data_IF_654111391406
#
_entry.id   IF_654111391406
#
_cell.length_a   1.000
_cell.length_b   1.000
_cell.length_c   1.000
_cell.angle_alpha   90.00
_cell.angle_beta   90.00
_cell.angle_gamma   90.00
#
_symmetry.space_group_name_H-M   'P 1'
#
loop_
_entity.id
_entity.type
_entity.pdbx_description
1 polymer ?
#
# COMPACT_ATOMS: atom_id res chain seq x y z
N UNK A 1 17.29 -2.32 21.68
CA UNK A 1 17.10 -2.08 20.68
C UNK A 1 18.11 -0.96 20.12
N UNK A 2 18.62 -1.22 18.57
CA UNK A 2 20.05 -0.36 18.47
C UNK A 2 19.23 0.47 17.62
N UNK A 3 19.86 1.55 17.32
CA UNK A 3 19.57 2.45 15.79
C UNK A 3 20.88 2.80 15.67
N UNK A 4 21.05 3.09 13.52
CA UNK A 4 22.16 3.54 13.18
C UNK A 4 21.46 4.49 11.81
N UNK A 5 22.18 5.45 11.53
CA UNK A 5 21.95 6.40 10.59
C UNK A 5 23.36 6.19 8.92
N UNK A 6 22.79 6.50 8.04
CA UNK A 6 23.40 6.80 6.64
C UNK A 6 22.54 7.88 6.16
N UNK A 7 23.89 8.28 5.34
CA UNK A 7 23.96 9.48 4.67
C UNK A 7 22.39 9.32 3.64
N UNK A 8 21.84 10.03 3.31
CA UNK A 8 20.85 10.31 2.04
C UNK A 8 21.10 10.44 0.90
N UNK A 9 21.06 9.88 -0.16
CA UNK A 9 21.30 10.08 -1.33
C UNK A 9 21.07 10.76 -1.98
N UNK A 10 20.52 12.67 -1.31
CA UNK A 10 20.57 13.87 -1.17
C UNK A 10 22.19 14.53 -1.12
N UNK A 11 22.54 13.58 0.11
CA UNK A 11 23.59 13.95 0.91
C UNK A 11 23.58 15.26 1.89
N UNK A 12 22.33 15.91 1.88
CA UNK A 12 21.93 16.78 2.49
C UNK A 12 21.64 16.66 3.71
N UNK A 13 21.41 15.19 4.52
CA UNK A 13 20.68 14.72 5.70
C UNK A 13 21.42 12.94 5.35
N UNK A 14 20.51 13.23 7.02
CA UNK A 14 21.09 11.60 7.55
C UNK A 14 19.33 10.85 7.83
N UNK A 15 19.22 9.34 7.04
CA UNK A 15 18.38 8.32 7.47
C UNK A 15 18.70 7.45 8.50
N UNK A 16 17.51 7.52 9.20
CA UNK A 16 17.55 6.56 10.41
C UNK A 16 16.90 5.30 10.41
N UNK A 17 17.92 4.15 10.86
CA UNK A 17 16.94 2.61 10.70
C UNK A 17 17.38 2.48 12.18
N UNK A 18 16.98 1.06 12.29
CA UNK A 18 16.75 0.32 13.54
C UNK A 18 17.35 -1.15 12.83
N UNK A 19 18.22 -1.36 14.32
CA UNK A 19 18.73 -2.77 13.76
C UNK A 19 17.83 -3.62 13.93
N UNK A 20 17.35 -4.86 13.25
CA UNK A 20 16.68 -5.73 13.49
C UNK A 20 17.53 -6.95 14.56
N UNK A 21 17.11 -7.17 15.67
CA UNK A 21 17.69 -8.56 16.62
C UNK A 21 17.61 -9.82 16.16
N UNK A 22 16.15 -9.88 15.34
CA UNK A 22 16.49 -11.21 14.52
C UNK A 22 17.56 -11.58 13.38
N UNK A 23 17.60 -10.77 12.19
CA UNK A 23 18.13 -10.78 10.88
C UNK A 23 19.93 -9.92 10.62
N UNK A 24 19.80 -9.22 12.03
CA UNK A 24 20.95 -8.33 11.93
C UNK A 24 20.94 -6.72 10.95
N UNK A 25 19.95 -6.62 10.20
CA UNK A 25 19.93 -5.97 8.76
C UNK A 25 19.10 -4.74 9.45
N UNK A 26 19.41 -3.76 8.70
CA UNK A 26 19.23 -2.67 8.96
C UNK A 26 17.61 -2.06 8.56
N UNK A 27 16.39 -1.77 9.17
CA UNK A 27 15.18 -1.49 8.45
C UNK A 27 14.51 -0.26 9.10
N UNK A 28 13.76 0.78 8.41
CA UNK A 28 13.19 1.49 8.97
C UNK A 28 11.66 1.55 9.69
N UNK A 29 11.50 0.32 9.70
CA UNK A 29 10.23 0.30 10.30
C UNK A 29 10.71 -1.52 11.20
N UNK A 30 10.13 -1.97 12.65
CA UNK A 30 9.99 -2.66 13.17
C UNK A 30 8.55 -3.20 13.72
N UNK A 31 8.02 -4.21 13.76
CA UNK A 31 6.87 -5.08 14.20
C UNK A 31 6.53 -5.42 15.67
N UNK A 32 5.93 -5.12 16.46
CA UNK A 32 6.02 -6.30 17.98
C UNK A 32 5.19 -7.78 17.25
N UNK A 33 6.21 -8.51 17.93
CA UNK A 33 5.88 -9.71 17.19
C UNK A 33 7.26 -11.40 18.13
N UNK A 34 5.96 -11.82 18.49
CA UNK A 34 7.24 -13.28 19.49
C UNK A 34 8.29 -12.19 20.65
N UNK A 35 7.29 -11.02 21.01
CA UNK A 35 7.64 -11.11 22.52
C UNK A 35 8.67 -9.45 22.18
N UNK A 36 9.09 -9.27 20.92
CA UNK A 36 9.97 -7.94 20.73
C UNK A 36 9.84 -7.72 18.96
N UNK A 37 10.71 -6.25 19.44
CA UNK A 37 10.54 -5.56 17.75
C UNK A 37 11.27 -6.05 16.67
N UNK A 38 10.90 -6.47 15.37
CA UNK A 38 12.02 -7.10 14.35
C UNK A 38 10.80 -6.84 13.33
N UNK A 39 11.38 -7.34 12.17
CA UNK A 39 11.64 -7.32 10.47
C UNK A 39 10.36 -8.37 10.40
N UNK A 40 9.76 -8.41 9.43
CA UNK A 40 8.81 -9.79 9.42
C UNK A 40 9.59 -10.32 8.74
N UNK A 41 10.71 -10.04 7.92
CA UNK A 41 11.32 -11.60 7.13
C UNK A 41 11.76 -12.34 8.23
N UNK A 42 11.89 -11.74 9.85
CA UNK A 42 12.30 -12.68 10.69
C UNK A 42 11.19 -13.52 11.39
N UNK A 43 10.09 -13.21 11.19
CA UNK A 43 8.33 -14.04 11.37
C UNK A 43 8.27 -14.34 10.51
N UNK A 44 8.25 -16.00 10.92
CA UNK A 44 7.98 -17.20 10.48
C UNK A 44 6.28 -16.98 9.77
N UNK A 45 6.02 -17.62 8.75
CA UNK A 45 4.74 -17.40 8.20
C UNK A 45 3.60 -16.07 7.94
N UNK A 46 4.85 -15.39 8.36
CA UNK A 46 4.72 -13.37 8.32
C UNK A 46 3.82 -13.43 6.92
N UNK A 47 2.89 -12.73 5.85
CA UNK A 47 2.43 -12.95 5.00
C UNK A 47 1.68 -11.55 4.88
N UNK A 48 1.97 -10.60 3.80
CA UNK A 48 1.26 -9.37 3.42
C UNK A 48 -0.29 -10.03 3.28
N UNK A 49 -0.95 -8.78 4.19
CA UNK A 49 -2.48 -9.59 3.77
C UNK A 49 -2.93 -9.41 2.59
N UNK A 50 -2.22 -9.06 1.26
CA UNK A 50 -2.65 -9.00 -0.13
C UNK A 50 -2.27 -10.31 -0.63
N UNK A 51 -1.17 -10.82 -0.08
CA UNK A 51 -0.98 -12.47 -0.18
C UNK A 51 -1.76 -13.46 -0.30
N UNK A 52 -2.63 -13.46 1.14
CA UNK A 52 -3.67 -14.20 1.72
C UNK A 52 -5.39 -13.86 0.36
N UNK A 53 -4.86 -13.31 -0.14
CA UNK A 53 -5.97 -12.84 -1.24
C UNK A 53 -5.88 -13.19 -2.31
N UNK A 54 -7.19 -14.18 -3.24
CA UNK A 54 -7.12 -14.07 -4.84
C UNK A 54 -7.13 -12.81 -5.40
N UNK A 55 -6.48 -13.52 -6.82
CA UNK A 55 -6.14 -12.03 -7.61
C UNK A 55 -7.41 -11.46 -7.72
N UNK A 56 -8.24 -11.88 -8.21
CA UNK A 56 -10.01 -11.42 -8.04
C UNK A 56 -10.33 -10.61 -6.70
N UNK A 57 -10.08 -11.05 -5.81
CA UNK A 57 -10.63 -10.15 -4.53
C UNK A 57 -9.40 -8.63 -4.36
N UNK A 58 -7.93 -9.22 -5.08
CA UNK A 58 -7.69 -7.85 -5.11
C UNK A 58 -7.44 -6.78 -5.81
N UNK A 59 -8.25 -7.72 -7.18
CA UNK A 59 -8.77 -6.43 -8.24
C UNK A 59 -10.42 -5.80 -7.76
N UNK A 60 -11.16 -6.59 -6.99
CA UNK A 60 -12.17 -5.86 -6.66
C UNK A 60 -12.22 -4.90 -5.67
N UNK A 61 -11.50 -5.04 -4.88
CA UNK A 61 -11.03 -4.48 -3.62
C UNK A 61 -10.12 -3.34 -3.89
N UNK A 62 -9.38 -2.94 -5.18
CA UNK A 62 -8.77 -2.11 -6.00
C UNK A 62 -9.50 -0.99 -6.11
N UNK A 63 -10.87 -1.33 -7.04
CA UNK A 63 -11.88 -0.52 -7.78
C UNK A 63 -12.28 0.73 -6.21
N UNK A 64 -13.00 -0.32 -5.29
CA UNK A 64 -13.74 -0.42 -3.93
C UNK A 64 -13.15 0.93 -3.48
N UNK A 65 -11.45 0.88 -3.50
CA UNK A 65 -10.26 1.75 -2.51
C UNK A 65 -10.52 2.77 -3.26
N UNK A 66 -10.34 2.58 -5.11
CA UNK A 66 -10.10 4.05 -5.69
C UNK A 66 -11.69 4.78 -5.63
N UNK A 67 -12.93 4.26 -5.43
CA UNK A 67 -13.73 4.91 -5.68
C UNK A 67 -14.36 5.40 -4.30
N UNK A 68 -13.85 5.20 -3.12
CA UNK A 68 -14.04 5.47 -1.83
C UNK A 68 -12.82 6.18 -1.57
N UNK A 69 -12.16 6.73 -2.02
CA UNK A 69 -10.90 7.39 -1.94
C UNK A 69 -11.78 9.14 -2.69
N UNK A 70 -12.43 9.27 -3.31
CA UNK A 70 -13.06 9.97 -4.01
C UNK A 70 -13.79 11.62 -2.50
N UNK A 71 -14.32 10.54 -1.36
CA UNK A 71 -15.33 11.02 -0.51
C UNK A 71 -14.08 10.93 0.65
N UNK A 72 -12.52 10.88 0.13
CA UNK A 72 -11.78 11.01 1.50
C UNK A 72 -11.57 12.32 1.55
N UNK A 73 -11.48 13.39 2.52
CA UNK A 73 -10.90 14.46 2.92
C UNK A 73 -9.48 14.59 2.37
N UNK A 74 -8.95 15.93 1.40
CA UNK A 74 -7.95 16.53 1.16
C UNK A 74 -7.38 15.67 -0.11
N UNK A 75 -8.27 15.12 -0.74
CA UNK A 75 -8.09 14.31 -2.10
C UNK A 75 -7.48 15.57 -2.96
N UNK A 76 -6.41 15.13 -3.46
CA UNK A 76 -6.25 16.30 -4.38
C UNK A 76 -6.54 15.66 -5.87
N UNK A 77 -7.34 16.86 -6.42
CA UNK A 77 -8.24 16.98 -7.65
C UNK A 77 -7.29 17.10 -9.19
N UNK A 78 -6.64 18.16 -9.06
CA UNK A 78 -5.71 18.71 -10.04
C UNK A 78 -3.97 18.99 -9.34
N UNK A 79 -3.47 18.73 -10.33
CA UNK A 79 -1.82 19.56 -9.91
C UNK A 79 -1.67 20.28 -11.27
N UNK A 80 -1.02 21.76 -11.21
CA UNK A 80 -0.57 22.51 -12.05
C UNK A 80 -1.90 22.39 -13.06
N UNK A 81 -2.99 22.79 -12.56
CA UNK A 81 -4.06 22.46 -13.11
C UNK A 81 -4.36 21.58 -13.78
N UNK A 82 -4.00 20.51 -13.81
CA UNK A 82 -4.19 19.07 -14.74
C UNK A 82 -4.78 18.11 -13.62
N UNK A 83 -5.78 17.08 -13.91
CA UNK A 83 -6.29 16.02 -13.14
C UNK A 83 -5.43 15.03 -12.68
N UNK A 84 -5.30 14.72 -11.99
CA UNK A 84 -3.72 13.97 -11.43
C UNK A 84 -4.70 12.18 -11.72
N UNK A 85 -3.50 11.68 -11.96
CA UNK A 85 -4.09 10.22 -12.59
C UNK A 85 -4.71 9.70 -11.15
N UNK A 86 -4.46 10.02 -9.82
CA UNK A 86 -5.01 9.18 -8.87
C UNK A 86 -6.53 9.74 -8.76
N UNK A 87 -6.60 11.05 -9.19
CA UNK A 87 -8.21 11.21 -9.50
C UNK A 87 -9.22 10.58 -10.51
N UNK A 88 -8.25 10.54 -12.01
CA UNK A 88 -9.06 10.40 -13.13
C UNK A 88 -9.37 8.53 -12.73
N UNK A 89 -8.46 7.74 -12.08
CA UNK A 89 -8.93 6.42 -11.59
C UNK A 89 -9.82 6.24 -10.60
N UNK A 90 -10.22 7.20 -9.65
CA UNK A 90 -11.65 7.38 -8.56
C UNK A 90 -12.45 7.60 -9.47
N UNK A 91 -12.42 8.60 -10.31
CA UNK A 91 -13.73 9.08 -11.36
C UNK A 91 -14.00 7.31 -12.26
N UNK A 92 -13.02 6.73 -13.27
CA UNK A 92 -13.42 5.78 -13.50
C UNK A 92 -14.03 4.57 -12.66
N UNK A 93 -13.69 4.37 -11.29
CA UNK A 93 -14.09 3.37 -10.58
C UNK A 93 -15.57 3.62 -10.14
N UNK A 94 -15.83 5.22 -10.15
CA UNK A 94 -17.38 5.42 -9.82
C UNK A 94 -18.60 5.01 -11.03
N UNK A 95 -17.95 4.88 -12.07
CA UNK A 95 -18.80 4.18 -13.46
C UNK A 95 -18.73 2.13 -13.26
N UNK A 96 -17.94 1.95 -12.99
CA UNK A 96 -17.86 0.57 -12.56
C UNK A 96 -18.67 0.56 -11.16
N UNK A 97 -18.44 0.90 -10.08
CA UNK A 97 -19.21 0.81 -8.87
C UNK A 97 -20.92 0.65 -9.24
N UNK A 98 -21.56 1.29 -10.70
CA UNK A 98 -22.72 1.42 -10.84
C UNK A 98 -23.43 0.06 -11.23
N UNK A 99 -22.31 -0.20 -11.74
CA UNK A 99 -22.59 -2.20 -12.45
C UNK A 99 -22.57 -2.76 -11.22
N UNK A 100 -24.02 -3.60 -12.53
CA UNK A 100 -24.79 -4.97 -11.44
C UNK A 100 -23.09 -6.12 -11.10
N UNK A 101 -23.18 -7.01 -9.99
CA UNK A 101 -22.25 -7.75 -9.91
C UNK A 101 -22.32 -9.14 -11.45
N UNK A 102 -23.27 -9.48 -12.02
CA UNK A 102 -23.72 -9.93 -13.29
C UNK A 102 -22.81 -9.46 -14.15
N UNK A 103 -22.97 -7.91 -14.30
CA UNK A 103 -22.18 -7.12 -15.48
C UNK A 103 -20.48 -7.23 -15.65
N UNK A 104 -20.67 -6.81 -14.37
CA UNK A 104 -18.63 -7.37 -13.88
C UNK A 104 -18.11 -8.63 -13.76
N UNK A 105 -18.73 -9.72 -14.30
CA UNK A 105 -18.58 -11.47 -14.12
C UNK A 105 -18.43 -10.93 -15.87
N UNK A 106 -19.13 -10.90 -16.69
CA UNK A 106 -19.02 -10.94 -18.06
C UNK A 106 -17.76 -9.71 -18.44
N UNK A 107 -17.57 -8.72 -18.08
CA UNK A 107 -16.51 -7.83 -18.26
C UNK A 107 -14.78 -8.80 -17.97
N UNK A 108 -14.77 -9.54 -17.38
CA UNK A 108 -13.56 -10.18 -17.04
C UNK A 108 -13.11 -11.52 -17.09
N UNK A 109 -14.47 -11.78 -17.50
CA UNK A 109 -14.28 -13.57 -18.77
C UNK A 109 -13.91 -13.29 -20.06
N UNK A 110 -12.42 -12.67 -20.14
CA UNK A 110 -11.97 -12.76 -21.26
C UNK A 110 -10.85 -13.12 -21.31
#
# INVERSE_FOLDING_TARGET
MQITSVPTNLGIGQRWYFICIQTGKRYSKLYPANGYFQHREGIPGAMYRSQARSHYSRSVDKVWDAHDRLYRPYMKWHYRGKPTPRYLRALASRRAATLSMPEIRQMLSK
#
